data_IF_971627106831
#
_entry.id   IF_971627106831
#
_cell.length_a   1.000
_cell.length_b   1.000
_cell.length_c   1.000
_cell.angle_alpha   90.00
_cell.angle_beta   90.00
_cell.angle_gamma   90.00
#
_symmetry.space_group_name_H-M   'P 1'
#
loop_
_entity.id
_entity.type
_entity.pdbx_description
1 polymer ?
#
# COMPACT_ATOMS: atom_id res chain seq x y z
N UNK A 1 -0.43 18.81 -7.54
CA UNK A 1 1.22 18.50 -6.34
C UNK A 1 2.05 18.09 -7.27
N UNK A 2 3.06 18.39 -7.13
CA UNK A 2 4.73 17.98 -8.18
C UNK A 2 4.87 16.76 -7.78
N UNK A 3 5.57 15.96 -9.02
CA UNK A 3 5.60 14.74 -9.10
C UNK A 3 7.01 14.17 -7.81
N UNK A 4 7.62 15.24 -7.52
CA UNK A 4 8.68 15.42 -6.80
C UNK A 4 8.53 15.66 -5.49
N UNK A 5 7.48 16.11 -4.79
CA UNK A 5 6.70 16.29 -3.84
C UNK A 5 6.02 14.95 -3.47
N UNK A 6 5.35 14.18 -4.57
CA UNK A 6 4.93 13.03 -4.06
C UNK A 6 5.80 11.72 -3.56
N UNK A 7 7.30 11.85 -4.43
CA UNK A 7 8.12 10.91 -4.19
C UNK A 7 8.64 10.91 -2.83
N UNK A 8 8.73 11.89 -2.11
CA UNK A 8 9.19 12.09 -1.04
C UNK A 8 8.25 10.93 0.13
N UNK A 9 7.18 10.86 -0.20
CA UNK A 9 6.59 10.21 0.35
C UNK A 9 6.00 8.63 0.26
N UNK A 10 7.12 8.15 -0.83
CA UNK A 10 7.50 7.09 -1.13
C UNK A 10 8.18 5.90 -0.22
N UNK A 11 7.61 4.67 -0.50
CA UNK A 11 8.50 3.98 0.57
C UNK A 11 9.66 3.77 -0.09
N UNK A 12 10.35 3.80 0.75
CA UNK A 12 12.28 3.67 0.50
C UNK A 12 12.60 2.05 -0.35
N UNK A 13 13.08 1.39 -1.05
CA UNK A 13 13.08 0.44 -2.16
C UNK A 13 13.41 -0.72 -0.56
N UNK A 14 14.40 -0.36 0.10
CA UNK A 14 14.77 -1.05 1.53
C UNK A 14 14.24 -1.06 1.98
N UNK A 15 12.62 -0.51 2.41
CA UNK A 15 11.86 -1.01 3.56
C UNK A 15 10.55 -1.54 2.40
N UNK A 16 10.59 -1.07 1.62
CA UNK A 16 9.59 -2.09 0.10
C UNK A 16 10.16 -3.61 0.76
N UNK A 17 11.76 -3.93 0.29
CA UNK A 17 11.90 -5.19 0.38
C UNK A 17 12.08 -5.68 1.70
N UNK A 18 11.63 -5.08 2.63
CA UNK A 18 11.02 -6.28 3.70
C UNK A 18 9.62 -5.99 3.85
N UNK A 19 8.77 -5.20 3.64
CA UNK A 19 7.61 -5.16 3.05
C UNK A 19 6.92 -6.18 2.32
N UNK A 20 7.34 -6.38 1.27
CA UNK A 20 6.84 -6.98 0.03
C UNK A 20 6.50 -9.10 0.79
N UNK A 21 7.35 -9.93 1.18
CA UNK A 21 7.31 -10.67 1.55
C UNK A 21 6.23 -10.70 2.61
N UNK A 22 5.57 -9.78 3.15
CA UNK A 22 4.56 -10.17 4.12
C UNK A 22 3.44 -9.57 3.28
N UNK A 23 3.38 -9.21 2.37
CA UNK A 23 2.53 -9.14 1.67
C UNK A 23 1.39 -10.42 0.81
N UNK A 24 0.32 -10.95 1.21
CA UNK A 24 -0.69 -11.87 0.61
C UNK A 24 -0.31 -12.12 -0.60
N UNK A 25 -0.26 -13.00 -1.25
CA UNK A 25 0.30 -13.92 -2.81
C UNK A 25 -0.70 -12.69 -3.66
N UNK A 26 -0.82 -12.03 -4.43
CA UNK A 26 -1.08 -11.18 -6.02
C UNK A 26 -1.96 -12.40 -6.38
N UNK A 27 -3.88 -12.25 -6.20
CA UNK A 27 -4.58 -13.11 -7.02
C UNK A 27 -4.53 -12.34 -8.19
N UNK A 28 -3.79 -12.64 -9.05
CA UNK A 28 -3.74 -11.78 -10.80
C UNK A 28 -5.01 -12.03 -11.75
N UNK A 29 -5.29 -13.53 -11.49
CA UNK A 29 -6.17 -14.09 -12.29
C UNK A 29 -7.57 -14.36 -12.55
N UNK A 30 -8.03 -13.92 -12.61
CA UNK A 30 -9.39 -13.87 -12.74
C UNK A 30 -9.80 -15.19 -13.56
N UNK A 31 -10.79 -16.09 -13.79
CA UNK A 31 -10.77 -17.24 -15.06
C UNK A 31 -11.47 -16.45 -16.12
N UNK A 32 -12.18 -15.58 -16.22
CA UNK A 32 -13.22 -14.72 -17.35
C UNK A 32 -11.96 -13.97 -18.19
N UNK A 33 -10.68 -13.14 -17.69
CA UNK A 33 -9.78 -12.54 -18.37
C UNK A 33 -10.48 -11.23 -18.22
N UNK A 34 -11.58 -10.75 -18.41
CA UNK A 34 -12.01 -9.50 -18.58
C UNK A 34 -11.82 -8.21 -17.77
N UNK A 35 -11.51 -9.02 -16.42
CA UNK A 35 -11.18 -7.50 -15.37
C UNK A 35 -10.02 -6.66 -15.40
N UNK A 36 -10.17 -5.56 -15.41
CA UNK A 36 -9.17 -4.70 -15.13
C UNK A 36 -7.92 -5.40 -14.03
N UNK A 37 -6.20 -5.57 -14.34
CA UNK A 37 -5.05 -5.55 -13.46
C UNK A 37 -5.37 -5.27 -11.98
N UNK A 38 -4.99 -5.80 -11.49
CA UNK A 38 -5.53 -5.13 -9.87
C UNK A 38 -4.35 -4.74 -9.68
N UNK A 39 -4.37 -3.29 -8.99
CA UNK A 39 -2.92 -2.31 -8.86
C UNK A 39 -1.65 -3.46 -8.22
N UNK A 40 -0.95 -2.82 -8.23
CA UNK A 40 0.26 -3.48 -8.06
C UNK A 40 -0.05 -2.87 -6.77
N UNK A 41 1.28 -3.73 -6.12
CA UNK A 41 1.28 -4.26 -4.54
C UNK A 41 1.91 -2.21 -4.02
N UNK A 42 3.26 -2.46 -4.58
CA UNK A 42 4.07 -0.98 -4.28
C UNK A 42 3.47 -0.02 -4.83
N UNK A 43 2.63 0.17 -5.62
CA UNK A 43 1.61 1.23 -5.85
C UNK A 43 0.56 1.75 -4.87
N UNK A 44 -0.14 0.31 -4.23
CA UNK A 44 -1.15 0.02 -3.56
C UNK A 44 -0.67 0.90 -1.80
N UNK A 45 0.45 0.43 -1.39
CA UNK A 45 1.41 0.58 -0.42
C UNK A 45 1.78 1.95 -0.04
N UNK A 46 1.87 2.52 -1.09
CA UNK A 46 2.81 4.11 -1.53
C UNK A 46 1.26 5.18 -0.95
N UNK A 47 0.43 4.29 -2.08
CA UNK A 47 -0.81 5.19 -1.86
C UNK A 47 -1.59 5.05 0.12
N UNK A 48 -1.39 3.84 0.35
CA UNK A 48 -2.16 3.84 1.85
C UNK A 48 -0.76 4.54 2.94
N UNK A 49 0.52 5.00 2.72
CA UNK A 49 1.38 5.34 3.37
C UNK A 49 1.36 7.08 3.06
N UNK A 50 0.78 7.36 1.74
CA UNK A 50 0.62 9.04 1.08
C UNK A 50 -0.56 9.34 2.30
N UNK A 51 -2.08 8.46 2.64
CA UNK A 51 -2.85 8.80 2.94
C UNK A 51 -2.40 9.33 4.04
N UNK A 52 -1.91 7.89 5.00
CA UNK A 52 -1.61 7.71 6.46
C UNK A 52 -0.41 9.07 7.05
N UNK A 53 0.29 9.44 6.41
CA UNK A 53 1.72 10.90 6.93
C UNK A 53 1.12 11.77 6.66
N UNK A 54 -0.14 11.91 5.42
CA UNK A 54 -0.50 13.25 5.59
C UNK A 54 -1.78 13.56 5.89
N UNK A 55 -2.76 12.54 6.82
CA UNK A 55 -3.93 12.44 6.88
C UNK A 55 -5.17 13.70 6.05
N UNK A 56 -4.77 13.42 4.33
CA UNK A 56 -5.10 13.61 3.80
C UNK A 56 -7.15 12.47 3.69
N UNK A 57 -8.12 13.41 2.99
CA UNK A 57 -9.27 12.45 2.70
C UNK A 57 -9.16 11.56 1.57
N UNK A 58 -9.04 10.08 1.21
CA UNK A 58 -9.10 9.44 0.57
C UNK A 58 -8.97 9.71 -0.76
N UNK A 59 -10.34 10.18 -1.18
CA UNK A 59 -10.27 11.14 -2.41
C UNK A 59 -9.48 11.94 -2.89
N UNK A 60 -8.64 12.79 -1.92
CA UNK A 60 -7.82 13.41 -2.49
C UNK A 60 -6.58 12.97 -2.92
N UNK A 61 -6.27 11.46 -2.85
CA UNK A 61 -5.35 10.66 -3.53
C UNK A 61 -5.56 10.39 -4.74
N UNK A 62 -6.75 10.78 -5.64
CA UNK A 62 -6.98 10.42 -7.08
C UNK A 62 -5.91 11.38 -7.54
N UNK A 63 -5.47 12.77 -7.11
CA UNK A 63 -4.96 14.01 -7.65
C UNK A 63 -3.70 13.47 -7.64
N UNK A 64 -2.90 12.55 -7.09
CA UNK A 64 -1.58 11.78 -7.08
C UNK A 64 -0.93 11.49 -8.34
N UNK A 65 -1.92 10.55 -9.00
CA UNK A 65 -1.96 9.25 -9.87
C UNK A 65 -1.25 8.52 -9.30
N UNK A 66 -1.13 8.07 -8.28
CA UNK A 66 0.01 6.71 -7.64
C UNK A 66 -1.13 5.22 -7.88
N UNK A 67 -2.53 5.51 -7.57
CA UNK A 67 -3.83 4.64 -7.56
C UNK A 67 -5.10 5.39 -7.50
N UNK A 68 -5.99 4.78 -7.72
CA UNK A 68 -7.25 5.14 -7.27
C UNK A 68 -7.26 5.02 -5.71
N UNK A 69 -7.96 5.93 -5.21
CA UNK A 69 -8.57 6.09 -4.15
C UNK A 69 -8.88 5.10 -3.66
N UNK A 70 -10.34 4.43 -4.51
CA UNK A 70 -10.86 2.94 -3.92
C UNK A 70 -9.93 1.88 -4.06
N UNK A 71 -9.21 2.00 -4.49
CA UNK A 71 -8.30 0.43 -5.32
C UNK A 71 -7.22 0.64 -4.13
N UNK A 72 -6.59 1.90 -3.43
CA UNK A 72 -6.04 1.91 -2.45
C UNK A 72 -6.98 1.48 -1.02
N UNK A 73 -8.18 2.09 -1.17
CA UNK A 73 -8.84 1.34 0.56
C UNK A 73 -9.25 0.50 0.16
N UNK A 74 -9.42 -0.28 -0.74
CA UNK A 74 -10.10 -1.73 -1.01
C UNK A 74 -8.62 -2.48 -0.59
N UNK A 75 -7.75 -1.95 -1.16
CA UNK A 75 -6.28 -3.36 -0.42
C UNK A 75 -5.78 -2.78 1.04
N UNK A 76 -6.31 -1.71 1.65
CA UNK A 76 -6.17 -1.77 3.00
C UNK A 76 -6.61 -2.38 3.40
N UNK A 77 -8.23 -1.78 3.44
CA UNK A 77 -9.11 -3.20 4.09
C UNK A 77 -8.67 -4.72 3.87
N UNK A 78 -8.30 -4.99 2.44
CA UNK A 78 -7.94 -6.60 2.40
C UNK A 78 -6.60 -6.84 3.36
N UNK A 79 -5.83 -5.97 3.70
CA UNK A 79 -4.53 -5.97 4.07
C UNK A 79 -4.85 -6.08 5.82
N UNK A 80 -5.59 -5.06 6.32
CA UNK A 80 -6.13 -5.14 7.77
C UNK A 80 -6.38 -6.30 8.16
N UNK A 81 -7.23 -6.85 7.70
CA UNK A 81 -7.87 -8.12 7.40
C UNK A 81 -7.69 -9.37 7.76
N UNK A 82 -6.31 -9.61 6.70
CA UNK A 82 -4.92 -10.51 6.50
C UNK A 82 -3.95 -10.10 7.80
N UNK A 83 -4.18 -9.08 8.51
CA UNK A 83 -3.12 -8.48 9.52
C UNK A 83 -2.08 -8.32 8.98
N UNK A 84 -1.29 -7.40 8.22
CA UNK A 84 -0.38 -7.30 7.46
C UNK A 84 0.07 -6.21 8.69
N UNK A 85 -0.50 -5.24 8.85
CA UNK A 85 0.00 -3.57 9.67
C UNK A 85 0.44 -4.13 10.78
N UNK A 86 -0.18 -5.28 11.37
CA UNK A 86 0.09 -6.21 12.81
C UNK A 86 1.34 -6.77 12.77
N UNK A 87 1.85 -7.20 11.37
CA UNK A 87 3.38 -8.17 10.91
C UNK A 87 4.44 -6.95 10.70
N UNK A 88 4.14 -5.59 10.22
CA UNK A 88 4.61 -4.30 10.10
C UNK A 88 5.04 -4.46 11.38
N UNK A 89 4.29 -3.59 12.51
CA UNK A 89 4.25 -3.34 13.52
C UNK A 89 5.40 -4.19 14.21
N UNK A 90 5.16 -5.38 14.55
CA UNK A 90 5.65 -6.55 15.23
C UNK A 90 7.56 -6.61 14.41
N UNK A 91 7.57 -6.62 12.78
CA UNK A 91 8.78 -6.50 12.51
C UNK A 91 9.66 -5.32 13.02
N UNK A 92 8.64 -4.05 12.87
CA UNK A 92 9.93 -2.78 13.20
C UNK A 92 10.19 -2.97 14.59
N UNK A 93 8.99 -3.30 15.79
CA UNK A 93 9.23 -2.71 16.90
C UNK A 93 9.70 -4.11 17.97
N UNK A 94 9.49 -5.22 17.13
CA UNK A 94 9.20 -6.83 18.15
C UNK A 94 10.45 -7.19 19.28
N UNK A 95 11.30 -6.42 18.35
CA UNK A 95 13.02 -6.44 19.48
C UNK A 95 13.12 -5.69 20.70
N UNK A 96 12.09 -4.72 21.05
CA UNK A 96 12.38 -3.42 21.59
C UNK A 96 11.44 -3.64 23.42
N UNK A 97 10.46 -5.29 23.19
CA UNK A 97 9.79 -5.34 24.23
C UNK A 97 9.89 -7.18 24.49
N UNK A 98 10.81 -7.57 24.03
CA UNK A 98 11.13 -9.23 24.98
C UNK A 98 12.39 -8.93 25.45
#
# INVERSE_FOLDING_TARGET
MNKKSIAQWFISDELWQKIEPLLPPHKTRHPLGCHRRRVDNRAAMNAIFFVSRTRCQWNALNATGICSSSSAHRRFQEWVAAGIFERLWQNGTGWLFD
#
